data_IF_370689750916
#
_entry.id   IF_370689750916
#
_cell.length_a   1.000
_cell.length_b   1.000
_cell.length_c   1.000
_cell.angle_alpha   90.00
_cell.angle_beta   90.00
_cell.angle_gamma   90.00
#
_symmetry.space_group_name_H-M   'P 1'
#
loop_
_entity.id
_entity.type
_entity.pdbx_description
1 polymer ?
#
# COMPACT_ATOMS: atom_id res chain seq x y z
N UNK A 1 -9.75 0.04 -6.76
CA UNK A 1 -9.84 -0.81 -5.46
C UNK A 1 -9.95 0.32 -4.71
N UNK A 2 -10.30 -0.15 -3.32
CA UNK A 2 -10.17 0.24 -2.14
C UNK A 2 -8.98 0.24 -1.59
N UNK A 3 -8.38 1.25 -1.01
CA UNK A 3 -6.57 1.56 -0.84
C UNK A 3 -6.96 2.22 0.39
N UNK A 4 -5.75 2.10 1.37
CA UNK A 4 -5.57 2.80 3.06
C UNK A 4 -4.56 3.56 2.29
N UNK A 5 -4.82 5.01 2.39
CA UNK A 5 -3.88 5.70 2.44
C UNK A 5 -3.40 6.55 3.76
N UNK A 6 -2.02 6.82 3.55
CA UNK A 6 -1.56 8.35 4.36
C UNK A 6 -1.37 9.72 3.67
N UNK A 7 -2.56 10.10 4.01
CA UNK A 7 -2.59 11.66 3.47
C UNK A 7 -1.28 12.64 3.85
N UNK A 8 -0.95 12.53 5.12
CA UNK A 8 -0.02 13.25 5.79
C UNK A 8 0.74 12.46 7.00
N UNK A 9 1.93 12.40 7.68
CA UNK A 9 2.54 11.76 8.69
C UNK A 9 2.25 12.18 9.54
N UNK A 10 1.70 11.13 10.51
CA UNK A 10 1.14 11.88 12.25
C UNK A 10 0.40 10.71 12.50
N UNK A 11 -0.22 10.87 13.89
CA UNK A 11 -0.85 9.85 14.75
C UNK A 11 -2.15 8.74 13.52
N UNK A 12 -2.41 7.79 14.13
CA UNK A 12 -3.38 6.53 13.52
C UNK A 12 -4.43 6.99 12.81
N UNK A 13 -5.10 8.69 12.99
CA UNK A 13 -6.04 8.94 12.50
C UNK A 13 -5.96 9.94 11.11
N UNK A 14 -4.60 9.91 10.64
CA UNK A 14 -4.42 9.71 9.52
C UNK A 14 -4.63 8.74 8.13
N UNK A 15 -4.73 7.67 8.72
CA UNK A 15 -4.84 6.65 7.77
C UNK A 15 -6.70 6.41 7.28
N UNK A 16 -6.66 7.05 6.24
CA UNK A 16 -7.88 6.89 5.68
C UNK A 16 -8.15 5.73 4.03
N UNK A 17 -9.43 4.96 3.97
CA UNK A 17 -9.70 4.27 3.05
C UNK A 17 -10.02 5.42 1.76
N UNK A 18 -9.96 5.06 0.78
CA UNK A 18 -9.90 5.83 -0.50
C UNK A 18 -10.11 4.99 -1.86
N UNK A 19 -10.81 5.38 -2.51
CA UNK A 19 -11.02 4.31 -3.91
C UNK A 19 -9.55 5.38 -5.00
N UNK A 20 -8.93 4.12 -5.07
CA UNK A 20 -7.97 4.34 -6.36
C UNK A 20 -8.54 3.44 -7.54
N UNK A 21 -7.62 3.93 -8.66
CA UNK A 21 -8.03 2.98 -9.83
C UNK A 21 -7.10 1.74 -9.37
N UNK A 22 -7.65 0.78 -10.25
CA UNK A 22 -6.76 -0.89 -10.12
C UNK A 22 -5.37 -0.43 -11.25
N UNK A 23 -4.27 -1.16 -10.81
CA UNK A 23 -2.69 -0.65 -11.11
C UNK A 23 -3.14 -1.92 -12.45
N UNK A 24 -2.23 -1.37 -13.61
CA UNK A 24 -2.21 -2.43 -14.75
C UNK A 24 -0.76 -3.03 -14.16
N UNK A 25 -0.12 -4.42 -14.60
CA UNK A 25 1.04 -4.69 -14.38
C UNK A 25 1.85 -4.39 -15.03
N UNK A 26 3.52 -4.12 -15.02
CA UNK A 26 4.58 -3.87 -15.94
C UNK A 26 4.80 -5.26 -16.68
N UNK A 27 6.30 -5.54 -17.27
CA UNK A 27 6.64 -6.38 -17.70
C UNK A 27 7.30 -6.92 -16.46
N UNK A 28 7.06 -8.70 -16.51
CA UNK A 28 7.00 -9.05 -15.52
C UNK A 28 6.66 -9.38 -14.29
N UNK A 29 5.92 -8.15 -14.03
CA UNK A 29 4.99 -8.40 -12.91
C UNK A 29 3.45 -9.03 -12.99
N UNK A 30 3.10 -9.17 -11.83
CA UNK A 30 1.58 -9.92 -11.41
C UNK A 30 0.47 -8.72 -11.03
N UNK A 31 -0.64 -8.82 -11.27
CA UNK A 31 -2.02 -8.21 -10.70
C UNK A 31 -2.56 -9.41 -9.56
N UNK A 32 -2.57 -8.97 -8.55
CA UNK A 32 -2.54 -9.68 -7.70
C UNK A 32 -4.52 -9.11 -7.13
N UNK A 33 -5.55 -10.15 -6.79
CA UNK A 33 -6.97 -9.31 -6.11
C UNK A 33 -6.20 -9.85 -4.62
N UNK A 34 -5.88 -8.80 -3.95
CA UNK A 34 -5.29 -9.10 -2.34
C UNK A 34 -6.79 -9.75 -1.22
N UNK A 35 -6.75 -10.70 -0.83
CA UNK A 35 -7.71 -11.38 0.15
C UNK A 35 -7.41 -10.84 1.44
N UNK A 36 -6.02 -10.51 1.96
CA UNK A 36 -5.34 -10.52 3.28
C UNK A 36 -4.21 -9.78 3.18
N UNK A 37 -4.06 -8.42 3.89
CA UNK A 37 -2.49 -7.30 3.67
C UNK A 37 -2.08 -7.65 5.32
N UNK A 38 -0.76 -7.74 5.71
CA UNK A 38 0.28 -7.73 6.88
C UNK A 38 0.44 -6.24 7.05
N UNK A 39 0.66 -6.38 8.66
CA UNK A 39 0.52 -4.88 8.96
C UNK A 39 1.86 -5.12 9.79
N UNK A 40 2.99 -4.32 9.47
CA UNK A 40 4.24 -4.79 10.25
C UNK A 40 4.77 -3.21 10.43
N UNK A 41 5.90 -3.04 11.67
CA UNK A 41 6.64 -1.94 12.28
C UNK A 41 6.91 -1.14 10.77
N UNK A 42 7.12 -1.33 10.12
CA UNK A 42 7.58 -0.17 8.73
C UNK A 42 6.77 0.58 8.68
N UNK A 43 5.29 -0.13 8.18
CA UNK A 43 4.04 0.49 7.85
C UNK A 43 3.81 1.56 9.04
N UNK A 44 4.25 1.19 10.37
CA UNK A 44 3.99 2.32 11.39
C UNK A 44 4.97 3.95 11.30
N UNK A 45 5.63 3.52 10.72
CA UNK A 45 7.66 4.11 10.75
C UNK A 45 6.93 5.11 9.27
N UNK A 46 6.45 4.71 8.13
CA UNK A 46 6.02 5.33 7.15
C UNK A 46 4.94 6.14 7.31
N UNK A 47 3.84 5.67 8.02
CA UNK A 47 2.94 6.43 8.51
C UNK A 47 3.11 7.92 9.64
N UNK A 48 4.93 7.69 9.89
CA UNK A 48 4.96 8.14 10.82
C UNK A 48 5.93 9.33 10.18
N UNK A 49 6.32 9.51 8.92
CA UNK A 49 6.89 9.88 8.17
C UNK A 49 8.58 9.42 8.29
N UNK A 50 9.07 8.93 8.93
CA UNK A 50 9.94 8.12 9.42
C UNK A 50 10.94 7.13 8.53
N UNK A 51 9.62 6.38 7.58
CA UNK A 51 10.35 5.44 6.84
C UNK A 51 9.71 5.86 4.75
N UNK A 52 10.44 6.76 4.08
CA UNK A 52 9.63 7.23 2.62
C UNK A 52 9.71 5.97 2.18
N UNK A 53 8.99 5.82 1.50
CA UNK A 53 9.30 4.28 0.03
C UNK A 53 10.28 4.98 -0.56
N UNK A 54 10.82 4.17 -1.27
CA UNK A 54 11.76 4.15 -2.43
C UNK A 54 11.37 5.53 -3.52
N UNK A 55 12.05 5.95 -4.36
CA UNK A 55 11.56 6.50 -5.59
C UNK A 55 11.11 5.88 -6.60
N UNK A 56 9.93 6.13 -6.61
CA UNK A 56 9.13 5.74 -7.76
C UNK A 56 8.56 4.24 -7.38
N UNK A 57 8.49 3.71 -6.27
CA UNK A 57 7.55 3.02 -5.44
C UNK A 57 6.27 3.70 -5.26
N UNK A 58 5.48 2.80 -4.73
CA UNK A 58 3.98 3.07 -4.53
C UNK A 58 3.58 4.13 -2.56
N UNK A 59 3.17 4.65 -3.12
CA UNK A 59 2.36 5.87 -2.29
C UNK A 59 1.42 5.12 -1.22
N UNK A 60 1.22 4.46 -1.71
CA UNK A 60 0.31 2.97 -0.81
C UNK A 60 1.45 2.24 0.27
N UNK A 61 0.72 2.03 1.73
CA UNK A 61 1.77 1.51 2.30
C UNK A 61 1.24 0.19 2.36
N UNK A 62 2.58 -0.67 2.46
CA UNK A 62 2.40 -2.20 2.02
C UNK A 62 3.42 -2.88 2.20
N UNK A 63 4.24 -4.10 2.78
CA UNK A 63 4.62 -4.47 2.43
C UNK A 63 4.47 -6.35 2.00
N UNK A 64 3.51 -6.71 2.37
CA UNK A 64 3.09 -8.31 2.56
C UNK A 64 1.84 -8.44 2.17
N UNK A 65 1.29 -9.39 1.43
CA UNK A 65 -0.07 -9.49 0.99
C UNK A 65 -0.47 -10.83 0.49
N UNK A 66 -1.47 -11.72 0.53
CA UNK A 66 -1.89 -12.99 -0.04
C UNK A 66 -3.42 -12.90 -0.78
N UNK A 67 -3.72 -13.78 -1.76
CA UNK A 67 -4.52 -13.11 -2.71
C UNK A 67 -4.17 -13.95 -3.78
N UNK A 68 -5.10 -13.97 -4.73
CA UNK A 68 -5.45 -14.64 -5.73
C UNK A 68 -5.23 -13.78 -7.41
N UNK A 69 -3.73 -14.47 -8.20
CA UNK A 69 -3.29 -13.49 -9.29
C UNK A 69 -4.64 -13.72 -10.28
N UNK A 70 -4.67 -12.90 -10.71
CA UNK A 70 -5.49 -12.09 -11.85
C UNK A 70 -5.36 -11.49 -13.13
N UNK A 71 -3.84 -11.25 -12.85
CA UNK A 71 -3.38 -11.05 -14.61
C UNK A 71 -1.90 -11.58 -14.24
#
# INVERSE_FOLDING_TARGET
MIAVEIAQPGPPEVLRAAQRKVPEPGVGELLIRVAAAGVNRADVLQRRGLYPPPAGASDIPGLEVAGVVVR
#
